data_IF_114078572970
#
_entry.id   IF_114078572970
#
_cell.length_a   1.000
_cell.length_b   1.000
_cell.length_c   1.000
_cell.angle_alpha   90.00
_cell.angle_beta   90.00
_cell.angle_gamma   90.00
#
_symmetry.space_group_name_H-M   'P 1'
#
loop_
_entity.id
_entity.type
_entity.pdbx_description
1 polymer ?
#
# COMPACT_ATOMS: atom_id res chain seq x y z
N UNK A 1 -6.73 2.36 10.75
CA UNK A 1 -8.00 3.50 10.18
C UNK A 1 -7.42 3.93 9.02
N UNK A 2 -8.73 3.57 7.98
CA UNK A 2 -8.21 4.21 6.52
C UNK A 2 -8.00 6.22 6.41
N UNK A 3 -7.45 6.67 5.54
CA UNK A 3 -7.42 8.15 5.60
C UNK A 3 -8.43 8.16 4.98
N UNK A 4 -9.11 9.37 5.55
CA UNK A 4 -10.35 9.58 4.70
C UNK A 4 -10.18 11.48 5.50
N UNK A 5 -10.40 11.97 4.41
CA UNK A 5 -9.97 13.92 4.99
C UNK A 5 -9.61 14.72 3.65
N UNK A 6 -10.06 16.17 3.56
CA UNK A 6 -9.27 17.27 3.61
C UNK A 6 -7.65 16.55 3.31
N UNK A 7 -7.06 17.58 2.17
CA UNK A 7 -5.42 17.28 2.37
C UNK A 7 -4.82 18.15 3.29
N UNK A 8 -5.31 19.40 3.89
CA UNK A 8 -4.98 19.97 4.83
C UNK A 8 -5.55 19.35 6.10
N UNK A 9 -6.35 18.73 6.35
CA UNK A 9 -6.70 17.82 7.33
C UNK A 9 -5.80 16.33 7.72
N UNK A 10 -4.92 15.99 6.80
CA UNK A 10 -4.03 15.25 6.78
C UNK A 10 -2.95 15.29 7.25
N UNK A 11 -2.84 14.93 8.25
CA UNK A 11 -1.23 15.31 9.19
C UNK A 11 -0.16 14.27 8.43
N UNK A 12 1.29 14.59 8.35
CA UNK A 12 2.14 13.82 7.34
C UNK A 12 2.42 12.93 7.88
N UNK A 13 2.43 12.62 9.32
CA UNK A 13 2.58 11.44 9.84
C UNK A 13 1.59 10.48 9.93
N UNK A 14 0.29 10.85 9.15
CA UNK A 14 -0.95 9.67 8.70
C UNK A 14 -0.57 9.71 7.51
N UNK A 15 0.20 10.23 6.42
CA UNK A 15 0.36 9.83 5.28
C UNK A 15 1.25 8.83 5.19
N UNK A 16 2.80 9.51 5.98
CA UNK A 16 3.84 8.07 6.19
C UNK A 16 2.98 6.93 6.81
N UNK A 17 2.45 6.94 7.74
CA UNK A 17 1.68 5.62 8.19
C UNK A 17 1.00 5.06 6.91
N UNK A 18 0.25 5.17 5.85
CA UNK A 18 -0.33 4.83 5.10
C UNK A 18 0.42 3.95 4.04
N UNK A 19 1.20 5.24 3.47
CA UNK A 19 2.89 4.46 2.24
C UNK A 19 3.05 3.61 3.54
N UNK A 20 3.71 3.40 4.66
CA UNK A 20 4.03 2.54 4.93
C UNK A 20 3.97 0.93 5.48
N UNK A 21 2.68 1.25 5.36
CA UNK A 21 1.96 -0.32 5.27
C UNK A 21 1.54 -0.73 4.37
N UNK A 22 1.18 0.53 2.80
CA UNK A 22 0.44 -0.28 1.88
C UNK A 22 1.00 -0.55 0.35
N UNK A 23 1.95 0.54 0.86
CA UNK A 23 3.39 0.45 -0.16
C UNK A 23 4.95 -0.51 0.58
N UNK A 24 5.63 0.08 1.46
CA UNK A 24 6.32 0.19 1.95
C UNK A 24 6.16 -1.54 2.66
N UNK A 25 5.15 -1.59 3.15
CA UNK A 25 5.04 -3.13 4.08
C UNK A 25 5.04 -4.34 3.03
N UNK A 26 4.75 -3.79 2.32
CA UNK A 26 4.02 -4.97 0.59
C UNK A 26 5.43 -5.39 -0.15
N UNK A 27 6.19 -4.32 -0.30
CA UNK A 27 7.81 -4.27 -0.82
C UNK A 27 8.72 -5.10 0.49
N UNK A 28 8.34 -4.92 1.49
CA UNK A 28 9.43 -5.52 2.23
C UNK A 28 8.72 -7.30 3.14
N UNK A 29 7.49 -7.25 2.76
CA UNK A 29 7.06 -8.86 2.76
C UNK A 29 7.74 -9.62 1.11
N UNK A 30 7.10 -8.94 0.21
CA UNK A 30 7.94 -9.35 -0.89
C UNK A 30 9.42 -9.98 -1.06
N UNK A 31 9.94 -8.93 -0.86
CA UNK A 31 11.63 -9.07 -0.47
C UNK A 31 12.18 -9.91 0.36
N UNK A 32 10.88 -10.48 1.78
CA UNK A 32 11.27 -11.41 2.50
C UNK A 32 11.16 -13.20 1.83
N UNK A 33 10.09 -13.04 1.13
CA UNK A 33 9.46 -14.58 1.08
C UNK A 33 10.17 -14.88 -0.34
N UNK A 34 10.55 -13.76 -1.32
CA UNK A 34 10.49 -14.02 -3.03
C UNK A 34 11.89 -14.86 -3.11
N UNK A 35 13.14 -14.57 -2.25
CA UNK A 35 14.47 -15.38 -2.61
C UNK A 35 13.99 -17.15 -2.02
N UNK A 36 13.52 -17.43 -0.97
CA UNK A 36 12.76 -18.65 -1.11
C UNK A 36 11.44 -19.29 -1.76
N UNK A 37 10.95 -18.41 -2.41
CA UNK A 37 9.92 -18.93 -3.27
C UNK A 37 10.76 -18.96 -4.76
N UNK A 38 11.71 -18.32 -5.12
CA UNK A 38 12.38 -18.96 -5.87
C UNK A 38 13.91 -19.84 -6.02
N UNK A 39 14.54 -20.29 -5.04
CA UNK A 39 14.48 -21.08 -4.45
C UNK A 39 13.92 -22.55 -4.83
N UNK A 40 12.75 -22.68 -4.51
CA UNK A 40 12.08 -23.75 -4.38
C UNK A 40 11.23 -23.94 -6.05
N UNK A 41 11.44 -22.84 -6.76
CA UNK A 41 10.94 -22.61 -8.06
C UNK A 41 9.20 -22.31 -8.24
N UNK A 42 8.68 -22.38 -7.24
CA UNK A 42 7.04 -22.54 -6.69
C UNK A 42 6.77 -21.09 -5.73
N UNK A 43 5.60 -21.12 -6.37
CA UNK A 43 4.73 -19.88 -5.05
C UNK A 43 3.95 -18.39 -5.59
N UNK A 44 3.32 -18.10 -5.47
CA UNK A 44 2.42 -17.31 -5.37
C UNK A 44 1.74 -15.97 -4.16
N UNK A 45 2.18 -14.67 -4.86
CA UNK A 45 1.66 -13.55 -4.00
C UNK A 45 0.65 -13.11 -4.91
N UNK A 46 -0.21 -13.04 -3.91
CA UNK A 46 -1.55 -12.02 -4.43
C UNK A 46 -1.67 -10.47 -3.56
N UNK A 47 -1.55 -9.66 -4.28
CA UNK A 47 -1.85 -8.33 -3.40
C UNK A 47 -3.26 -7.54 -3.81
N UNK A 48 -3.52 -7.57 -2.48
CA UNK A 48 -5.23 -7.03 -2.84
C UNK A 48 -5.20 -5.36 -3.30
N UNK A 49 -5.76 -5.11 -3.94
CA UNK A 49 -6.00 -3.50 -4.47
C UNK A 49 -7.13 -3.22 -4.75
N UNK A 50 -7.72 -1.69 -4.73
CA UNK A 50 -8.45 -1.21 -4.62
C UNK A 50 -9.00 -0.38 -6.05
N UNK A 51 -10.41 -0.28 -6.32
CA UNK A 51 -10.78 0.43 -7.22
C UNK A 51 -9.96 2.16 -7.54
N UNK A 52 -9.83 2.75 -6.39
CA UNK A 52 -9.55 3.86 -5.23
C UNK A 52 -7.80 4.19 -6.12
N UNK A 53 -7.29 3.04 -6.58
CA UNK A 53 -5.93 3.23 -7.43
C UNK A 53 -5.95 3.55 -8.39
N UNK A 54 -7.10 3.62 -9.23
CA UNK A 54 -7.45 3.31 -10.46
C UNK A 54 -8.06 4.59 -11.09
N UNK A 55 -8.50 5.85 -10.44
CA UNK A 55 -9.46 6.87 -10.06
C UNK A 55 -9.18 7.00 -8.88
N UNK A 56 -8.37 8.82 -8.67
CA UNK A 56 -8.09 9.18 -7.37
C UNK A 56 -9.82 9.71 -6.63
N UNK A 57 -10.33 8.92 -5.17
CA UNK A 57 -11.37 9.23 -4.99
C UNK A 57 -11.61 10.64 -4.12
N UNK A 58 -12.51 11.41 -4.04
CA UNK A 58 -12.44 12.86 -3.15
C UNK A 58 -12.04 12.69 -1.83
N UNK A 59 -11.45 13.39 -1.09
CA UNK A 59 -10.96 12.92 0.10
C UNK A 59 -10.25 11.91 0.69
N UNK A 60 -9.86 11.18 -0.58
CA UNK A 60 -9.42 9.90 -0.41
C UNK A 60 -7.77 9.40 -0.85
N UNK A 61 -7.51 10.76 -1.67
CA UNK A 61 -5.83 11.01 -3.06
C UNK A 61 -5.02 10.39 -2.01
N UNK A 62 -4.39 10.65 -0.58
CA UNK A 62 -3.02 9.73 -0.37
C UNK A 62 -3.49 7.81 -0.64
N UNK A 63 -4.84 7.55 0.09
CA UNK A 63 -5.07 6.46 -0.07
C UNK A 63 -4.79 5.54 -1.54
N UNK A 64 -5.24 6.34 -2.39
CA UNK A 64 -5.42 6.42 -3.83
C UNK A 64 -4.03 6.44 -4.29
N UNK A 65 -3.05 7.04 -3.96
CA UNK A 65 -1.74 6.61 -4.15
C UNK A 65 -1.17 5.99 -3.98
N UNK A 66 -1.57 5.20 -2.65
CA UNK A 66 -0.76 4.25 -2.04
C UNK A 66 -1.13 2.95 -3.19
#
# INVERSE_FOLDING_TARGET
QGIQGAIEDVTPDMAARIFDTNLFGILRTCRAVLPGMRERGSGLILNVSSLAANFGLPFRGLYSAT
#
